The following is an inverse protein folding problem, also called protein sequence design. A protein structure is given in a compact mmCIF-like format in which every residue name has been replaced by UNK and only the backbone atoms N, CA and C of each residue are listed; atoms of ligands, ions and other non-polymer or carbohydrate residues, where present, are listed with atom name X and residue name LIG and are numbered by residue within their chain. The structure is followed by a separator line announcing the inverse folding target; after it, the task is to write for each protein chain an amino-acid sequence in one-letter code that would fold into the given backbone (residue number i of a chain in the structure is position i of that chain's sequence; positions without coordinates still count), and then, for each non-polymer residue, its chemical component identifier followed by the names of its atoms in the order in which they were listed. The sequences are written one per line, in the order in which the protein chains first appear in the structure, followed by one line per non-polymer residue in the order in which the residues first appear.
data_IF_236564825954
#
_entry.id   IF_236564825954
#
_cell.length_a   1.000
_cell.length_b   1.000
_cell.length_c   1.000
_cell.angle_alpha   90.00
_cell.angle_beta   90.00
_cell.angle_gamma   90.00
#
_symmetry.space_group_name_H-M   'P 1'
#
loop_
_entity.id
_entity.type
_entity.pdbx_description
1 polymer ?
#
# COMPACT_ATOMS: atom_id res chain seq x y z
N UNK A 1 -10.72 10.29 18.81
CA UNK A 1 -10.11 10.79 19.91
C UNK A 1 -8.44 11.43 18.89
N UNK A 2 -7.63 12.39 19.70
CA UNK A 2 -6.74 13.18 19.63
C UNK A 2 -5.57 13.39 20.67
N UNK A 3 -4.29 13.33 20.19
CA UNK A 3 -3.21 13.97 21.02
C UNK A 3 -2.90 15.67 20.92
N UNK A 4 -2.50 16.58 20.78
CA UNK A 4 -2.19 18.21 20.50
C UNK A 4 -1.06 18.31 21.06
N UNK A 5 0.03 18.68 20.05
CA UNK A 5 1.27 18.75 20.56
C UNK A 5 2.24 20.07 20.21
N UNK A 6 1.96 20.97 21.09
CA UNK A 6 2.80 22.28 20.82
C UNK A 6 3.39 22.57 20.75
N UNK A 7 4.81 21.59 20.56
CA UNK A 7 6.33 21.79 20.87
C UNK A 7 6.95 22.16 19.72
N UNK A 8 5.78 21.82 18.25
CA UNK A 8 6.12 21.76 16.82
C UNK A 8 7.48 20.91 16.67
N UNK A 9 7.81 20.17 17.28
CA UNK A 9 9.23 18.88 17.10
C UNK A 9 8.67 17.70 16.30
N UNK A 10 9.13 17.37 15.22
CA UNK A 10 8.78 16.26 14.54
C UNK A 10 9.38 15.05 15.32
N UNK A 11 9.95 14.72 15.84
CA UNK A 11 10.77 14.13 16.97
C UNK A 11 9.10 13.63 17.62
N UNK A 12 8.32 14.37 18.32
CA UNK A 12 7.78 14.06 19.38
C UNK A 12 6.47 13.10 18.59
N UNK A 13 6.15 13.67 17.66
CA UNK A 13 5.08 13.18 16.75
C UNK A 13 5.52 12.03 16.07
N UNK A 14 6.54 11.91 15.78
CA UNK A 14 7.57 10.55 15.13
C UNK A 14 6.89 9.39 16.80
N UNK A 15 7.63 9.56 17.71
CA UNK A 15 7.26 8.94 19.18
C UNK A 15 6.30 8.69 19.43
N UNK A 16 5.52 9.73 19.56
CA UNK A 16 4.28 9.20 19.64
C UNK A 16 3.28 8.54 18.81
N UNK A 17 3.56 8.75 17.19
CA UNK A 17 2.78 7.28 16.27
C UNK A 17 3.44 6.14 16.46
N UNK A 18 4.81 5.91 17.12
CA UNK A 18 5.30 4.57 17.52
C UNK A 18 5.03 4.15 18.61
N UNK A 19 4.54 4.51 19.44
CA UNK A 19 3.86 4.23 20.66
C UNK A 19 2.71 2.94 20.71
N UNK A 20 1.79 3.39 19.44
CA UNK A 20 0.73 2.83 19.08
C UNK A 20 1.29 1.52 18.59
N UNK A 21 0.05 0.29 18.54
CA UNK A 21 0.11 -0.68 18.18
C UNK A 21 0.24 -0.27 16.28
N UNK A 22 0.76 -1.93 15.54
CA UNK A 22 1.22 -1.77 14.60
C UNK A 22 -0.49 -1.42 13.44
N UNK A 23 -1.50 -1.67 13.77
CA UNK A 23 -2.76 -1.72 12.72
C UNK A 23 -3.29 -0.39 13.38
N UNK A 24 -2.90 0.55 14.47
CA UNK A 24 -3.82 1.74 14.85
C UNK A 24 -2.87 2.64 13.96
N UNK A 25 -1.38 2.52 14.28
CA UNK A 25 -0.33 3.32 13.87
C UNK A 25 -0.60 3.66 12.23
N UNK A 26 -1.40 2.94 11.33
CA UNK A 26 -1.43 3.16 9.67
C UNK A 26 -2.42 3.78 9.92
N UNK A 27 -3.25 3.81 10.76
CA UNK A 27 -4.91 4.73 11.02
C UNK A 27 -4.60 5.65 11.35
N UNK A 28 -3.30 6.55 12.45
CA UNK A 28 -3.62 7.24 12.43
C UNK A 28 -3.29 8.56 11.49
N UNK A 29 -3.62 9.60 11.75
CA UNK A 29 -4.17 10.81 10.82
C UNK A 29 -3.50 11.48 11.61
N UNK A 30 -2.72 12.97 10.77
CA UNK A 30 -1.77 13.56 11.24
C UNK A 30 -2.21 15.12 10.62
N UNK A 31 -2.07 16.02 11.30
CA UNK A 31 -2.17 17.44 10.58
C UNK A 31 -1.38 18.43 11.41
N UNK A 32 -1.27 19.22 11.00
CA UNK A 32 -0.39 20.86 10.99
C UNK A 32 -1.34 21.63 11.72
N UNK A 33 -1.68 22.17 12.95
CA UNK A 33 -2.57 22.80 13.38
C UNK A 33 -2.57 24.51 12.70
N UNK A 34 -1.80 24.44 11.84
CA UNK A 34 -2.35 26.37 11.43
C UNK A 34 -0.77 26.92 11.86
N UNK A 35 -0.35 26.68 12.57
CA UNK A 35 0.67 27.71 13.13
C UNK A 35 2.02 26.48 13.86
N UNK A 36 2.34 26.50 14.82
CA UNK A 36 3.59 25.56 14.88
C UNK A 36 3.12 23.76 15.71
N UNK A 37 1.82 23.45 16.22
CA UNK A 37 1.55 22.48 16.75
C UNK A 37 1.02 21.27 15.66
N UNK A 38 0.97 20.09 16.24
CA UNK A 38 0.17 18.97 15.52
C UNK A 38 -0.54 18.55 16.14
N UNK A 39 -1.58 17.60 15.42
CA UNK A 39 -2.66 17.26 16.29
C UNK A 39 -2.74 15.59 15.08
N UNK A 40 -2.95 14.69 16.19
CA UNK A 40 -2.34 13.41 15.65
C UNK A 40 -4.32 12.77 16.04
N UNK A 41 -4.75 12.31 14.64
CA UNK A 41 -6.12 11.58 15.09
C UNK A 41 -6.39 10.25 14.92
N UNK A 42 -6.81 9.43 15.94
CA UNK A 42 -7.43 8.48 15.51
C UNK A 42 -9.05 8.22 15.67
N UNK A 43 -9.94 7.89 14.54
CA UNK A 43 -10.94 7.82 14.53
C UNK A 43 -11.40 6.51 14.35
N UNK A 44 -12.86 6.36 15.66
CA UNK A 44 -13.21 5.11 15.43
C UNK A 44 -14.04 4.77 14.75
N UNK A 45 -14.55 3.70 14.10
CA UNK A 45 -15.69 3.21 13.28
C UNK A 45 -17.01 3.06 14.12
N UNK A 46 -16.88 2.66 15.40
CA UNK A 46 -17.66 2.82 16.78
C UNK A 46 -17.62 3.78 18.01
N UNK A 47 -18.35 4.25 18.27
CA UNK A 47 -18.25 4.85 19.97
C UNK A 47 -17.45 4.18 21.08
N UNK A 48 -16.41 4.34 21.49
CA UNK A 48 -16.22 3.80 22.94
C UNK A 48 -16.38 4.73 24.03
N UNK A 49 -16.55 4.27 25.30
CA UNK A 49 -16.68 4.80 26.65
C UNK A 49 -15.58 5.95 26.67
N UNK A 50 -15.77 6.92 27.16
CA UNK A 50 -14.90 7.70 27.31
C UNK A 50 -13.58 7.51 28.10
N UNK A 51 -13.88 6.81 29.48
CA UNK A 51 -12.59 6.46 30.64
C UNK A 51 -11.96 5.12 29.60
N UNK A 52 -12.45 4.72 28.71
CA UNK A 52 -11.82 3.57 27.92
C UNK A 52 -10.76 4.60 26.85
N UNK A 53 -11.20 5.68 26.43
CA UNK A 53 -10.69 6.57 25.42
C UNK A 53 -9.74 7.51 26.00
N UNK A 54 -9.37 7.77 27.07
CA UNK A 54 -8.73 8.44 28.29
C UNK A 54 -7.54 7.85 28.36
N UNK A 55 -8.34 6.28 29.15
CA UNK A 55 -7.09 5.24 29.60
C UNK A 55 -6.28 4.86 28.50
N UNK A 56 -7.00 4.78 26.98
CA UNK A 56 -5.94 4.35 26.04
C UNK A 56 -5.01 5.41 25.62
N UNK A 57 -5.36 6.79 25.35
CA UNK A 57 -4.73 8.07 25.33
C UNK A 57 -3.04 8.32 25.85
N UNK A 58 -3.78 8.08 27.38
CA UNK A 58 -2.58 8.33 28.37
C UNK A 58 -1.81 7.24 28.32
N UNK A 59 -2.15 5.83 28.26
CA UNK A 59 -1.00 4.86 28.20
C UNK A 59 -0.22 5.10 26.76
N UNK A 60 -0.80 5.56 25.72
CA UNK A 60 0.04 6.02 24.19
C UNK A 60 1.17 7.16 24.87
N UNK A 61 0.64 8.05 25.43
CA UNK A 61 1.55 9.73 26.21
C UNK A 61 2.25 8.82 26.93
N UNK A 62 2.37 7.80 27.99
CA UNK A 62 3.11 6.93 29.01
C UNK A 62 4.36 6.28 28.09
N UNK A 63 3.66 5.69 27.55
CA UNK A 63 4.74 4.68 26.47
C UNK A 63 5.20 5.54 25.26
N UNK A 64 5.41 6.49 25.03
CA UNK A 64 5.82 7.62 23.93
C UNK A 64 6.65 8.40 24.95
N UNK A 65 6.73 8.71 26.05
CA UNK A 65 7.32 9.65 26.81
C UNK A 65 7.18 10.71 26.38
N UNK A 66 6.30 11.74 25.70
CA UNK A 66 6.21 12.80 24.95
C UNK A 66 5.05 13.53 25.95
N UNK A 67 5.21 15.08 25.83
CA UNK A 67 4.51 15.86 26.22
C UNK A 67 3.13 16.36 25.64
N UNK A 68 1.77 16.21 25.58
CA UNK A 68 1.15 16.47 24.89
C UNK A 68 -0.33 16.48 25.71
N UNK A 69 -1.44 17.24 24.97
CA UNK A 69 -2.68 17.02 25.65
C UNK A 69 -3.17 16.11 24.87
N UNK A 70 -4.34 15.58 25.82
CA UNK A 70 -5.03 14.28 25.47
C UNK A 70 -6.67 15.07 25.03
N UNK A 71 -7.47 14.17 23.92
CA UNK A 71 -8.52 14.18 23.69
C UNK A 71 -9.58 13.18 23.50
N UNK A 72 -10.49 13.06 24.18
CA UNK A 72 -11.42 13.43 25.41
C UNK A 72 -9.81 13.26 26.25
N UNK A 73 -10.21 14.08 27.40
CA UNK A 73 -9.64 14.56 28.81
C UNK A 73 -10.32 14.04 30.32
N UNK A 74 -11.45 13.84 29.72
CA UNK A 74 -12.54 13.66 30.54
C UNK A 74 -13.90 13.71 29.86
N UNK A 75 -14.86 12.89 30.56
CA UNK A 75 -16.50 13.24 30.48
C UNK A 75 -16.75 14.62 29.68
N UNK A 76 -16.29 15.66 30.55
CA UNK A 76 -16.85 17.13 30.04
C UNK A 76 -15.40 17.89 29.31
N UNK A 77 -14.41 16.90 29.01
CA UNK A 77 -13.42 17.46 27.73
C UNK A 77 -14.38 18.61 26.64
N UNK A 78 -13.55 19.86 26.34
CA UNK A 78 -13.75 20.58 25.27
C UNK A 78 -13.47 19.37 23.87
N UNK A 79 -13.80 19.74 22.77
CA UNK A 79 -13.06 18.96 21.74
C UNK A 79 -11.94 19.88 20.84
N UNK A 80 -10.93 19.15 20.54
CA UNK A 80 -9.85 19.61 19.22
C UNK A 80 -11.00 19.96 18.53
N UNK A 81 -9.94 21.25 17.76
CA UNK A 81 -10.51 21.62 16.40
C UNK A 81 -10.86 20.63 15.33
N UNK A 82 -11.85 20.70 14.65
CA UNK A 82 -11.41 19.42 13.55
C UNK A 82 -10.63 20.04 12.05
N UNK A 83 -9.95 18.81 11.66
CA UNK A 83 -9.28 19.13 10.68
C UNK A 83 -9.78 19.85 9.40
N UNK A 84 -9.17 20.32 9.01
CA UNK A 84 -9.40 21.46 7.76
C UNK A 84 -10.63 22.80 8.30
N UNK A 85 -9.96 23.15 9.62
CA UNK A 85 -10.47 24.19 10.10
C UNK A 85 -9.37 25.74 9.96
N UNK A 86 -9.57 26.47 9.65
CA UNK A 86 -8.90 27.60 10.39
C UNK A 86 -8.03 28.05 11.52
N UNK A 87 -7.15 28.01 11.60
CA UNK A 87 -6.47 28.49 12.83
C UNK A 87 -6.97 30.28 13.30
N UNK A 88 -7.49 30.43 14.56
CA UNK A 88 -7.82 31.36 14.86
C UNK A 88 -6.83 33.01 14.84
N UNK A 89 -5.97 32.41 15.35
CA UNK A 89 -4.45 33.61 15.23
C UNK A 89 -3.78 33.86 13.81
N UNK A 90 -4.04 32.74 13.06
CA UNK A 90 -3.36 32.93 11.74
C UNK A 90 -3.87 32.91 10.28
N UNK A 91 -4.96 32.50 10.62
CA UNK A 91 -5.76 32.23 9.68
C UNK A 91 -5.81 30.93 8.44
N UNK A 92 -4.43 30.00 9.14
CA UNK A 92 -3.67 29.57 8.21
C UNK A 92 -5.03 28.12 8.16
N UNK A 93 -5.67 26.75 7.21
CA UNK A 93 -5.94 26.19 6.93
C UNK A 93 -5.22 24.65 8.46
N UNK A 94 -6.06 24.13 8.84
CA UNK A 94 -5.28 22.73 9.40
C UNK A 94 -4.97 21.88 8.18
N UNK A 95 -4.03 21.04 7.73
CA UNK A 95 -3.56 20.55 6.96
C UNK A 95 -3.26 18.87 7.27
N UNK A 96 -4.15 17.83 6.50
CA UNK A 96 -3.24 16.82 6.83
C UNK A 96 -1.82 16.53 6.20
N UNK A 97 -1.07 15.72 6.66
CA UNK A 97 0.12 15.68 6.85
C UNK A 97 0.67 14.33 5.92
N UNK A 98 1.54 13.93 5.59
CA UNK A 98 2.50 12.05 5.39
C UNK A 98 3.52 12.32 6.37
N UNK A 99 2.64 10.56 7.03
CA UNK A 99 3.93 10.60 8.37
C UNK A 99 5.32 10.88 8.28
N UNK A 100 5.91 10.43 6.75
CA UNK A 100 6.88 10.57 6.44
C UNK A 100 7.49 12.42 6.23
N UNK A 101 6.66 12.88 5.69
CA UNK A 101 7.25 14.38 5.62
C UNK A 101 6.02 15.29 6.05
N UNK A 102 6.22 15.28 7.56
CA UNK A 102 5.13 16.24 8.12
C UNK A 102 5.33 17.85 7.92
N UNK A 103 6.49 18.07 7.34
CA UNK A 103 6.14 19.39 6.75
C UNK A 103 5.51 19.96 5.41
N UNK A 104 5.52 18.83 4.43
CA UNK A 104 5.09 18.80 3.38
C UNK A 104 3.66 18.70 3.12
N UNK A 105 2.81 20.27 3.47
CA UNK A 105 1.39 20.16 3.35
C UNK A 105 0.87 19.75 2.01
N UNK A 106 1.55 20.06 0.88
CA UNK A 106 0.93 19.75 -0.26
C UNK A 106 1.26 18.58 -0.87
N UNK A 107 1.53 17.13 -0.16
CA UNK A 107 1.70 15.83 -0.33
C UNK A 107 0.08 15.54 -0.36
N UNK A 108 -0.84 15.74 0.89
CA UNK A 108 -2.18 14.80 0.72
C UNK A 108 -3.08 16.22 0.81
N UNK A 109 -4.15 15.92 0.33
CA UNK A 109 -5.28 16.78 -0.05
C UNK A 109 -6.16 16.71 1.11
N UNK A 110 -6.30 17.82 2.35
CA UNK A 110 -7.05 17.42 2.96
C UNK A 110 -8.34 17.25 3.03
N UNK A 111 -9.52 17.60 2.22
CA UNK A 111 -10.51 17.15 1.53
C UNK A 111 -10.70 15.71 0.96
N UNK A 112 -9.62 15.29 0.76
CA UNK A 112 -9.64 14.07 -0.09
C UNK A 112 -9.55 12.86 1.35
N UNK A 113 -8.71 13.45 2.66
CA UNK A 113 -8.78 12.67 3.65
C UNK A 113 -9.97 12.62 3.81
N UNK A 114 -10.57 13.20 4.51
CA UNK A 114 -11.75 13.62 5.22
C UNK A 114 -12.61 12.83 4.57
N UNK A 115 -13.10 12.73 3.05
CA UNK A 115 -14.01 12.09 2.46
C UNK A 115 -13.76 10.79 2.26
N UNK A 116 -12.40 10.50 1.98
CA UNK A 116 -12.16 8.76 2.59
C UNK A 116 -12.39 8.51 3.76
N UNK A 117 -12.33 9.13 5.14
CA UNK A 117 -12.65 9.12 6.64
C UNK A 117 -14.40 9.11 6.63
N UNK A 118 -15.07 9.75 5.68
CA UNK A 118 -17.04 9.73 5.96
C UNK A 118 -16.96 8.06 5.21
N UNK A 119 -16.31 7.68 4.68
CA UNK A 119 -16.16 6.57 3.80
C UNK A 119 -15.53 5.41 4.70
N UNK A 120 -15.22 5.27 5.69
CA UNK A 120 -14.70 4.61 6.81
C UNK A 120 -13.78 3.94 6.50
N UNK A 121 -12.88 4.71 5.47
CA UNK A 121 -11.26 4.92 5.50
C UNK A 121 -10.60 5.17 6.94
N UNK A 122 -9.39 4.57 7.28
CA UNK A 122 -8.93 5.34 8.75
C UNK A 122 -9.43 4.83 9.70
N UNK A 123 -10.40 4.74 9.95
CA UNK A 123 -10.79 4.27 11.12
C UNK A 123 -10.70 3.23 11.69
N UNK A 124 -10.42 3.45 13.13
CA UNK A 124 -10.03 2.32 14.10
C UNK A 124 -10.66 1.44 14.68
N UNK A 125 -10.88 0.06 14.69
CA UNK A 125 -11.83 -1.05 15.31
C UNK A 125 -11.98 -0.66 16.67
N UNK A 126 -12.71 -0.03 17.27
CA UNK A 126 -12.76 -0.46 19.13
C UNK A 126 -12.31 -1.56 19.40
N UNK A 127 -12.39 -2.48 18.95
CA UNK A 127 -12.19 -3.90 19.70
C UNK A 127 -10.20 -3.88 19.59
N UNK A 128 -9.61 -3.32 18.76
CA UNK A 128 -7.82 -3.42 18.78
C UNK A 128 -7.84 -1.75 19.48
N UNK A 129 -8.23 -1.50 20.48
CA UNK A 129 -8.47 -0.06 21.40
C UNK A 129 -8.31 -0.87 22.47
N UNK A 130 -9.44 -1.42 23.20
CA UNK A 130 -9.93 -2.34 24.05
C UNK A 130 -8.89 -3.49 24.39
N UNK A 131 -8.27 -4.13 22.86
CA UNK A 131 -7.04 -5.41 23.14
C UNK A 131 -5.93 -4.14 23.81
N UNK A 132 -5.65 -3.31 23.10
CA UNK A 132 -4.44 -2.85 23.82
C UNK A 132 -4.20 -2.37 25.25
N UNK A 133 -5.55 -1.64 25.53
CA UNK A 133 -5.74 -1.29 26.35
C UNK A 133 -5.67 -2.40 28.14
N UNK A 134 -6.08 -3.85 27.71
CA UNK A 134 -6.16 -5.07 28.27
C UNK A 134 -4.59 -5.39 28.59
N UNK A 135 -4.05 -5.86 27.18
CA UNK A 135 -2.61 -5.96 26.78
C UNK A 135 -1.84 -5.01 27.79
N UNK A 136 -1.92 -3.50 27.94
CA UNK A 136 -0.53 -2.79 28.28
C UNK A 136 -1.07 -2.40 30.07
N UNK A 137 -2.48 -2.57 30.13
CA UNK A 137 -2.57 -2.29 31.96
C UNK A 137 -2.87 -3.24 32.71
N UNK A 138 -2.38 -4.64 32.22
CA UNK A 138 -1.75 -6.23 32.86
C UNK A 138 -0.17 -5.95 32.97
N UNK A 139 0.63 -5.82 32.37
CA UNK A 139 1.70 -5.30 32.48
C UNK A 139 2.23 -4.31 33.56
N UNK A 140 2.14 -4.33 34.98
CA UNK A 140 2.65 -3.77 35.89
C UNK A 140 4.21 -3.88 36.35
N UNK A 141 4.93 -2.88 34.96
CA UNK A 141 6.37 -2.26 35.22
C UNK A 141 8.05 -3.78 35.21
N UNK A 142 7.56 -4.94 34.79
CA UNK A 142 9.16 -5.56 35.28
C UNK A 142 9.29 -6.21 33.56
N UNK A 143 10.28 -5.83 33.29
CA UNK A 143 11.37 -6.44 32.30
C UNK A 143 10.81 -5.18 30.58
N UNK A 144 11.19 -4.63 30.28
CA UNK A 144 11.46 -3.83 28.72
C UNK A 144 11.79 -5.40 27.94
N UNK A 145 10.63 -6.34 27.59
CA UNK A 145 10.49 -6.99 26.43
C UNK A 145 11.57 -5.96 25.74
N UNK A 146 12.44 -6.21 25.08
CA UNK A 146 12.33 -5.94 23.62
C UNK A 146 11.18 -5.59 22.51
N UNK A 147 10.55 -5.02 22.66
CA UNK A 147 9.37 -4.78 21.50
C UNK A 147 9.61 -5.60 19.93
N UNK A 148 9.22 -6.47 19.43
CA UNK A 148 9.39 -7.16 18.35
C UNK A 148 9.77 -5.92 17.55
N UNK A 149 10.90 -5.21 16.95
CA UNK A 149 11.02 -4.12 16.05
C UNK A 149 9.77 -3.88 15.15
N UNK A 150 8.73 -3.23 15.25
CA UNK A 150 7.96 -3.07 14.63
C UNK A 150 7.24 -3.75 13.24
N UNK A 151 6.97 -5.01 13.14
CA UNK A 151 6.92 -4.99 12.07
C UNK A 151 5.98 -4.32 10.86
N UNK A 152 7.02 -3.94 10.69
CA UNK A 152 6.05 -3.03 9.53
C UNK A 152 5.52 -3.87 8.24
N UNK A 153 3.91 -3.92 8.61
CA UNK A 153 3.20 -4.89 7.68
C UNK A 153 3.83 -4.91 6.31
N UNK A 154 4.91 -5.22 6.03
CA UNK A 154 5.29 -4.75 4.59
C UNK A 154 3.82 -5.33 3.26
N UNK A 155 3.43 -4.73 2.23
CA UNK A 155 2.75 -5.40 1.68
C UNK A 155 3.79 -5.22 -0.02
N UNK A 156 4.07 -6.18 -0.63
CA UNK A 156 4.82 -5.79 -2.15
C UNK A 156 3.86 -4.49 -3.10
N UNK A 157 4.70 -3.75 -3.37
CA UNK A 157 4.45 -2.82 -4.59
C UNK A 157 4.24 -3.64 -5.02
N UNK A 158 2.69 -3.91 -6.18
CA UNK A 158 2.45 -4.53 -7.19
C UNK A 158 2.74 -4.03 -8.44
N UNK A 159 2.71 -4.30 -9.75
CA UNK A 159 3.04 -3.95 -11.13
C UNK A 159 1.79 -2.37 -10.74
N UNK A 160 0.66 -3.12 -10.48
CA UNK A 160 -0.87 -2.22 -10.90
C UNK A 160 -0.28 -0.59 -9.47
N UNK A 161 0.68 -0.86 -8.87
CA UNK A 161 0.79 0.49 -7.72
C UNK A 161 1.88 1.26 -8.69
N UNK A 162 2.86 0.13 -9.35
CA UNK A 162 3.69 0.82 -10.14
C UNK A 162 2.98 2.05 -11.32
N UNK A 163 2.49 0.59 -12.43
CA UNK A 163 1.77 1.34 -13.59
C UNK A 163 0.62 2.67 -13.26
N UNK A 164 0.00 2.29 -12.39
CA UNK A 164 -1.44 3.74 -11.90
C UNK A 164 -0.41 4.78 -10.69
N UNK A 165 0.78 4.63 -10.67
CA UNK A 165 1.64 5.96 -9.84
C UNK A 165 2.60 6.54 -10.74
N UNK A 166 2.85 5.78 -12.25
CA UNK A 166 3.35 6.67 -13.03
C UNK A 166 2.94 7.93 -13.96
N UNK A 167 3.81 8.55 -13.62
CA UNK A 167 2.96 9.93 -14.36
C UNK A 167 3.15 10.61 -15.25
N UNK A 168 3.51 9.54 -16.32
CA UNK A 168 3.61 9.65 -17.49
C UNK A 168 2.29 9.23 -18.18
N UNK A 169 1.46 8.20 -17.37
CA UNK A 169 -0.25 8.05 -17.93
C UNK A 169 -0.34 9.27 -17.83
N UNK A 170 -0.26 9.87 -16.62
CA UNK A 170 -1.20 11.32 -16.41
C UNK A 170 -1.21 12.61 -17.56
N UNK A 171 0.71 12.23 -17.82
CA UNK A 171 1.11 13.18 -19.41
C UNK A 171 0.07 12.77 -20.54
N UNK A 172 -0.08 11.56 -20.79
CA UNK A 172 -0.82 10.96 -21.47
C UNK A 172 -2.23 11.30 -21.86
N UNK A 173 -2.85 11.64 -20.52
CA UNK A 173 -4.42 11.37 -20.51
C UNK A 173 -4.43 12.91 -20.49
N UNK A 174 -3.50 13.81 -20.23
CA UNK A 174 -3.76 15.23 -20.01
C UNK A 174 -3.63 15.68 -21.66
N UNK A 175 -2.40 15.32 -22.54
CA UNK A 175 -2.43 14.99 -24.03
C UNK A 175 -4.04 15.08 -24.46
N UNK A 176 -4.14 13.99 -24.50
CA UNK A 176 -5.69 13.30 -25.22
C UNK A 176 -6.40 14.29 -24.77
N UNK A 177 -6.75 14.81 -23.84
CA UNK A 177 -8.39 15.91 -23.26
C UNK A 177 -7.40 17.24 -23.50
N UNK A 178 -6.29 17.21 -24.61
CA UNK A 178 -6.03 18.96 -24.96
C UNK A 178 -5.38 19.50 -24.04
N UNK A 179 -4.81 19.25 -22.82
CA UNK A 179 -4.50 19.65 -22.20
C UNK A 179 -2.71 19.32 -21.52
N UNK A 180 -1.83 20.62 -20.94
CA UNK A 180 -0.68 20.37 -20.58
C UNK A 180 -0.85 19.45 -19.05
N UNK A 181 0.12 19.03 -18.65
CA UNK A 181 0.33 18.96 -17.77
C UNK A 181 1.55 19.39 -16.58
N UNK A 182 1.27 19.68 -15.85
CA UNK A 182 1.42 21.10 -14.59
C UNK A 182 2.24 20.36 -13.86
N UNK A 183 2.55 19.31 -13.40
CA UNK A 183 2.42 18.29 -12.61
C UNK A 183 1.71 18.14 -11.03
N UNK A 184 1.75 17.33 -10.01
CA UNK A 184 0.85 17.17 -9.00
C UNK A 184 0.68 18.03 -8.36
N UNK A 185 -0.61 18.45 -7.42
CA UNK A 185 -0.85 19.24 -6.81
C UNK A 185 -1.30 20.59 -7.48
N UNK A 186 -0.96 20.76 -8.87
CA UNK A 186 -1.02 22.01 -9.48
C UNK A 186 -2.40 21.82 -10.36
N UNK A 187 -3.43 22.89 -10.17
CA UNK A 187 -4.93 23.21 -10.51
C UNK A 187 -4.78 23.03 -11.86
N UNK A 188 -5.59 22.98 -13.03
CA UNK A 188 -5.70 22.84 -14.31
C UNK A 188 -6.87 22.49 -14.52
N UNK A 189 -7.89 23.08 -15.77
CA UNK A 189 -9.05 22.88 -16.27
C UNK A 189 -9.13 21.82 -16.27
N UNK A 190 -10.48 21.23 -15.62
CA UNK A 190 -10.92 19.89 -15.53
C UNK A 190 -11.20 19.06 -16.72
N UNK A 191 -10.54 18.11 -17.07
CA UNK A 191 -10.79 17.45 -17.91
C UNK A 191 -11.64 15.92 -18.21
N UNK A 192 -12.57 16.06 -17.48
CA UNK A 192 -13.87 15.15 -17.49
C UNK A 192 -14.88 15.79 -18.60
N UNK A 193 -15.93 14.71 -19.38
CA UNK A 193 -16.48 15.26 -20.41
C UNK A 193 -18.00 16.08 -20.01
N UNK A 194 -18.08 16.72 -18.59
CA UNK A 194 -19.02 16.43 -18.36
C UNK A 194 -18.88 18.52 -18.01
N UNK A 195 -18.12 19.04 -17.99
CA UNK A 195 -17.99 20.19 -17.46
C UNK A 195 -17.09 21.30 -19.00
N UNK A 196 -17.86 21.97 -19.43
CA UNK A 196 -17.28 23.17 -20.47
C UNK A 196 -16.96 24.38 -19.60
N UNK A 197 -15.51 24.10 -18.82
CA UNK A 197 -14.99 25.44 -17.61
C UNK A 197 -13.63 25.71 -18.38
N UNK A 198 -13.86 27.12 -18.06
CA UNK A 198 -12.59 28.57 -18.05
C UNK A 198 -11.55 28.55 -17.59
N UNK A 199 -11.97 27.92 -16.01
CA UNK A 199 -10.87 27.82 -14.74
C UNK A 199 -10.52 26.83 -14.79
N UNK A 200 -9.15 26.95 -13.63
CA UNK A 200 -8.88 25.56 -12.98
C UNK A 200 -9.37 25.09 -11.99
N UNK A 201 -9.92 23.92 -12.12
CA UNK A 201 -11.01 23.31 -11.16
C UNK A 201 -10.82 21.63 -10.62
N UNK A 202 -9.59 21.29 -11.57
CA UNK A 202 -9.18 19.96 -11.29
C UNK A 202 -7.61 19.90 -11.06
N UNK A 203 -7.06 18.83 -10.22
CA UNK A 203 -5.78 18.46 -9.96
C UNK A 203 -5.32 16.95 -9.65
N UNK A 204 -4.25 16.48 -10.02
CA UNK A 204 -3.76 15.16 -10.07
C UNK A 204 -2.61 15.01 -8.79
N UNK A 205 -3.34 13.48 -7.94
CA UNK A 205 -2.23 13.92 -6.63
C UNK A 205 -1.81 12.31 -6.62
N UNK A 206 -1.28 12.12 -5.35
CA UNK A 206 -0.80 10.86 -5.17
C UNK A 206 -1.89 10.18 -3.83
N UNK A 207 -2.39 8.95 -3.46
CA UNK A 207 -2.59 8.39 -2.24
C UNK A 207 -1.53 8.00 -1.44
N UNK A 208 -2.11 7.61 -0.52
CA UNK A 208 -0.85 6.89 0.38
C UNK A 208 -0.04 5.41 -0.33
N UNK A 209 -0.85 4.81 -1.63
CA UNK A 209 0.16 3.51 -2.38
C UNK A 209 0.72 4.62 -3.30
N UNK A 210 1.01 6.07 -3.17
CA UNK A 210 1.58 6.19 -3.92
C UNK A 210 0.88 6.28 -5.56
N UNK A 211 -0.10 5.75 -6.09
CA UNK A 211 -1.00 5.79 -7.69
C UNK A 211 -1.90 7.21 -7.09
N UNK A 212 -1.76 7.47 -8.71
CA UNK A 212 -2.74 8.72 -9.07
C UNK A 212 -3.87 8.82 -8.59
N UNK A 213 -4.28 9.57 -8.25
CA UNK A 213 -5.83 10.11 -8.28
C UNK A 213 -6.25 11.73 -8.95
N UNK A 214 -7.51 11.32 -9.48
CA UNK A 214 -7.79 12.51 -10.21
C UNK A 214 -8.66 13.77 -9.16
N UNK A 215 -8.42 14.60 -8.45
CA UNK A 215 -9.80 15.61 -7.50
C UNK A 215 -9.97 16.25 -8.12
N UNK A 216 -11.52 16.37 -8.54
CA UNK A 216 -12.26 17.36 -8.97
C UNK A 216 -13.06 18.30 -7.66
N UNK A 217 -12.50 19.48 -8.10
CA UNK A 217 -12.89 21.12 -7.41
C UNK A 217 -14.15 21.32 -7.58
N UNK A 218 -14.77 20.55 -8.72
CA UNK A 218 -16.27 21.30 -8.81
C UNK A 218 -17.18 21.14 -7.81
N UNK A 219 -18.03 22.40 -7.37
CA UNK A 219 -18.68 22.16 -5.91
C UNK A 219 -20.22 21.48 -6.67
N UNK A 220 -20.36 20.64 -6.56
CA UNK A 220 -21.99 20.13 -6.36
C UNK A 220 -22.32 19.86 -5.24
N UNK A 221 -23.59 19.42 -5.32
CA UNK A 221 -24.19 19.62 -3.76
C UNK A 221 -24.14 18.32 -2.84
N UNK A 222 -23.75 17.51 -3.68
CA UNK A 222 -22.66 16.10 -3.15
C UNK A 222 -21.77 16.35 -2.52
N UNK A 223 -20.62 17.21 -2.81
CA UNK A 223 -18.93 17.58 -2.60
C UNK A 223 -18.21 17.18 -3.62
N UNK A 224 -17.15 17.15 -3.50
CA UNK A 224 -16.00 17.07 -4.16
C UNK A 224 -16.10 15.51 -4.42
N UNK A 225 -15.36 15.33 -5.90
CA UNK A 225 -15.69 14.05 -5.88
C UNK A 225 -13.95 13.38 -6.69
N UNK A 226 -13.54 12.70 -6.46
CA UNK A 226 -12.21 12.02 -6.30
C UNK A 226 -12.45 10.86 -7.47
N UNK A 227 -11.73 10.68 -8.39
CA UNK A 227 -11.60 9.67 -9.39
C UNK A 227 -10.06 8.84 -9.33
N UNK A 228 -10.27 7.82 -9.48
CA UNK A 228 -9.06 6.64 -9.55
C UNK A 228 -8.85 7.15 -11.22
N UNK A 229 -7.46 6.73 -11.64
CA UNK A 229 -6.48 7.39 -13.20
C UNK A 229 -7.52 6.17 -13.86
N UNK A 230 -8.01 5.21 -13.70
CA UNK A 230 -8.93 4.15 -14.47
C UNK A 230 -10.25 5.38 -14.92
N UNK A 231 -10.80 5.40 -13.72
CA UNK A 231 -12.09 6.20 -13.42
C UNK A 231 -12.02 7.34 -14.61
N UNK A 232 -10.75 8.16 -14.96
CA UNK A 232 -10.76 8.98 -15.57
C UNK A 232 -10.33 9.24 -17.02
N UNK A 233 -9.80 7.50 -17.44
CA UNK A 233 -9.23 7.08 -18.55
C UNK A 233 -10.58 6.58 -19.42
N UNK A 234 -11.34 6.07 -18.63
CA UNK A 234 -12.77 5.70 -19.52
C UNK A 234 -13.87 6.81 -19.20
N UNK A 235 -13.57 7.79 -18.74
CA UNK A 235 -14.48 8.72 -18.96
C UNK A 235 -14.47 9.69 -19.89
N UNK A 236 -12.95 9.71 -20.19
CA UNK A 236 -12.32 10.04 -21.72
C UNK A 236 -12.13 9.68 -22.47
N UNK A 237 -12.93 8.16 -22.80
CA UNK A 237 -12.74 7.14 -23.88
C UNK A 237 -14.42 7.21 -24.49
N UNK A 238 -15.05 6.99 -22.67
CA UNK A 238 -16.68 6.77 -23.52
C UNK A 238 -17.57 7.97 -23.67
N UNK A 239 -17.20 9.34 -22.59
CA UNK A 239 -17.49 9.74 -22.60
C UNK A 239 -18.61 10.37 -21.34
N UNK A 240 -18.54 9.22 -20.25
CA UNK A 240 -19.32 8.99 -19.11
C UNK A 240 -18.40 9.14 -18.06
N UNK A 241 -19.17 9.90 -17.07
CA UNK A 241 -17.90 10.11 -15.67
C UNK A 241 -18.77 9.22 -14.98
N UNK A 242 -17.89 8.11 -14.51
CA UNK A 242 -18.97 7.31 -13.17
C UNK A 242 -17.78 6.22 -11.98
N UNK A 243 -18.32 5.93 -11.04
CA UNK A 243 -17.31 5.21 -10.46
C UNK A 243 -17.16 3.66 -10.77
N UNK A 244 -15.97 3.06 -11.01
CA UNK A 244 -15.10 1.85 -11.83
C UNK A 244 -15.95 0.52 -10.93
N UNK A 245 -16.80 -0.08 -10.70
CA UNK A 245 -16.62 -1.39 -10.17
C UNK A 245 -15.09 -2.24 -10.00
N UNK A 246 -14.52 -2.94 -9.07
CA UNK A 246 -13.18 -3.54 -9.19
C UNK A 246 -12.90 -4.25 -10.86
N UNK A 247 -13.99 -5.21 -11.47
CA UNK A 247 -13.79 -5.70 -12.33
C UNK A 247 -14.09 -4.60 -13.82
N UNK A 248 -14.54 -3.69 -13.43
CA UNK A 248 -14.47 -2.09 -14.50
C UNK A 248 -13.52 -1.94 -14.51
N UNK A 249 -12.72 -1.55 -13.35
CA UNK A 249 -11.08 -1.13 -13.19
C UNK A 249 -10.33 -1.78 -13.49
N UNK A 250 -10.04 -3.54 -13.67
CA UNK A 250 -9.67 -4.10 -14.41
C UNK A 250 -9.60 -4.20 -15.86
N UNK A 251 -11.07 -4.14 -16.10
CA UNK A 251 -11.46 -3.97 -17.74
C UNK A 251 -10.42 -2.85 -18.46
N UNK A 252 -10.65 -1.56 -17.64
CA UNK A 252 -10.24 -0.36 -18.01
C UNK A 252 -8.56 -0.17 -17.70
N UNK A 253 -7.50 -0.81 -16.94
CA UNK A 253 -6.11 -1.37 -17.01
C UNK A 253 -5.61 -2.08 -18.45
N UNK A 254 -6.54 -3.19 -18.72
CA UNK A 254 -6.24 -3.73 -19.66
C UNK A 254 -6.17 -3.12 -21.09
N UNK A 255 -7.16 -2.20 -21.61
CA UNK A 255 -7.33 -1.15 -22.67
C UNK A 255 -6.00 -0.65 -22.16
N UNK A 256 -5.74 0.09 -21.46
CA UNK A 256 -4.46 1.32 -20.61
C UNK A 256 -3.42 0.65 -21.39
N UNK A 257 -3.56 -0.72 -20.79
CA UNK A 257 -1.74 -1.49 -21.06
C UNK A 257 -1.44 -1.33 -22.75
N UNK A 258 -2.90 -2.18 -23.52
CA UNK A 258 -2.59 -2.54 -24.74
C UNK A 258 -2.68 -1.17 -25.59
N UNK A 259 -2.98 0.54 -25.19
CA UNK A 259 -3.00 1.20 -25.66
C UNK A 259 -1.76 2.14 -25.96
N UNK A 260 -1.35 1.99 -24.55
CA UNK A 260 -0.40 2.82 -23.87
C UNK A 260 0.84 2.09 -23.79
N UNK A 261 2.06 1.95 -25.13
CA UNK A 261 3.34 1.20 -25.26
C UNK A 261 4.07 1.30 -24.08
N UNK A 262 4.74 2.61 -23.25
CA UNK A 262 4.73 3.28 -22.30
C UNK A 262 4.97 1.76 -20.80
N UNK A 263 3.31 1.65 -20.51
CA UNK A 263 3.28 0.85 -19.26
C UNK A 263 3.88 -0.51 -19.91
N UNK A 264 3.99 -1.22 -20.77
CA UNK A 264 4.71 -2.40 -21.24
C UNK A 264 6.45 -2.07 -21.02
N UNK A 265 6.81 -1.19 -21.27
CA UNK A 265 8.26 -0.90 -21.13
C UNK A 265 8.43 -0.91 -19.46
N UNK A 266 7.18 0.21 -18.49
CA UNK A 266 7.40 -0.22 -17.31
C UNK A 266 7.60 -1.55 -16.93
N UNK A 267 6.81 -2.43 -17.21
CA UNK A 267 6.57 -4.03 -16.80
C UNK A 267 8.46 -4.39 -16.98
N UNK A 268 8.54 -4.36 -18.61
CA UNK A 268 9.87 -4.56 -18.33
C UNK A 268 11.21 -3.87 -17.97
N UNK A 269 10.86 -2.82 -17.39
CA UNK A 269 12.30 -2.32 -16.37
C UNK A 269 12.07 -2.83 -15.13
N UNK A 270 10.71 -3.58 -14.47
CA UNK A 270 10.37 -3.78 -12.95
C UNK A 270 11.11 -5.36 -13.37
N UNK A 271 11.13 -6.15 -14.16
CA UNK A 271 11.14 -7.80 -14.72
C UNK A 271 13.07 -7.50 -14.62
N UNK A 272 13.44 -6.59 -15.23
CA UNK A 272 15.40 -6.10 -15.22
C UNK A 272 15.57 -6.30 -13.86
N UNK A 273 15.14 -4.61 -13.47
CA UNK A 273 15.32 -4.54 -11.93
C UNK A 273 15.53 -5.82 -11.08
N UNK A 274 14.50 -6.49 -11.10
CA UNK A 274 14.20 -7.70 -10.37
C UNK A 274 15.29 -8.96 -10.64
N UNK A 275 15.34 -8.75 -11.88
CA UNK A 275 16.43 -10.20 -13.02
C UNK A 275 17.84 -9.77 -12.08
N UNK A 276 18.38 -7.91 -12.03
CA UNK A 276 19.07 -7.81 -11.50
C UNK A 276 19.95 -7.74 -10.25
N UNK A 277 18.77 -7.77 -9.36
CA UNK A 277 18.07 -7.65 -7.75
C UNK A 277 18.53 -9.41 -7.86
N UNK A 278 17.77 -9.92 -8.14
CA UNK A 278 18.15 -11.67 -7.86
C UNK A 278 19.24 -11.88 -8.18
N UNK A 279 20.16 -11.82 -9.09
CA UNK A 279 21.51 -12.43 -9.50
C UNK A 279 22.10 -11.51 -8.48
N UNK A 280 21.89 -10.45 -7.95
CA UNK A 280 22.61 -9.99 -7.03
C UNK A 280 22.62 -10.60 -5.26
N UNK A 281 21.52 -11.36 -5.10
CA UNK A 281 21.03 -12.15 -4.02
C UNK A 281 21.48 -13.59 -4.42
N UNK A 282 22.09 -14.28 -5.48
CA UNK A 282 22.25 -15.29 -5.66
C UNK A 282 23.77 -15.36 -6.21
N UNK A 283 24.16 -14.24 -6.15
CA UNK A 283 25.74 -14.83 -6.37
C UNK A 283 26.52 -15.68 -5.05
N UNK A 284 27.20 -16.50 -5.88
CA UNK A 284 27.94 -17.24 -5.10
C UNK A 284 28.71 -16.93 -3.89
N UNK A 285 29.11 -17.02 -3.02
CA UNK A 285 30.29 -16.58 -2.31
C UNK A 285 31.35 -17.75 -3.13
N UNK A 286 32.42 -17.01 -3.01
CA UNK A 286 33.80 -17.69 -4.03
C UNK A 286 34.34 -18.41 -3.16
N UNK A 287 34.08 -18.58 -2.07
CA UNK A 287 34.89 -19.08 -0.97
C UNK A 287 33.90 -20.77 -0.11
N UNK A 288 32.60 -21.02 -1.27
CA UNK A 288 32.00 -22.11 -0.70
C UNK A 288 32.04 -23.30 -1.80
N UNK A 289 33.03 -24.33 -1.72
CA UNK A 289 33.18 -25.18 -2.90
C UNK A 289 32.29 -26.32 -2.91
N UNK A 290 31.15 -27.03 -1.92
CA UNK A 290 30.99 -28.03 -1.90
C UNK A 290 29.24 -28.11 -2.05
N UNK A 291 28.77 -27.03 -2.44
CA UNK A 291 26.97 -27.30 -2.22
C UNK A 291 26.53 -26.27 -3.59
N UNK A 292 27.23 -25.48 -3.91
CA UNK A 292 26.31 -24.18 -4.52
C UNK A 292 25.49 -24.16 -5.56
N UNK A 293 26.11 -24.91 -6.92
CA UNK A 293 25.38 -25.30 -8.04
C UNK A 293 24.11 -25.69 -8.60
N UNK A 294 23.43 -26.56 -7.76
CA UNK A 294 22.14 -26.99 -8.13
C UNK A 294 21.22 -26.05 -7.59
N UNK A 295 21.44 -25.01 -6.86
CA UNK A 295 20.40 -24.08 -6.00
C UNK A 295 20.07 -23.41 -6.96
N UNK A 296 20.84 -22.56 -7.40
CA UNK A 296 21.01 -21.54 -8.35
C UNK A 296 19.79 -21.49 -9.85
N UNK A 297 19.99 -22.75 -10.10
CA UNK A 297 19.77 -23.63 -11.71
C UNK A 297 17.71 -23.42 -11.21
N UNK A 298 17.67 -23.75 -9.99
CA UNK A 298 15.69 -24.20 -9.84
C UNK A 298 15.24 -22.68 -9.93
N UNK A 299 15.98 -21.41 -9.22
CA UNK A 299 15.19 -20.50 -8.82
C UNK A 299 15.26 -19.37 -10.03
N UNK A 300 16.74 -19.61 -11.08
CA UNK A 300 16.75 -19.01 -12.17
C UNK A 300 15.81 -19.70 -13.44
N UNK A 301 16.09 -20.84 -13.34
CA UNK A 301 14.88 -21.74 -14.34
C UNK A 301 13.36 -21.10 -14.01
N UNK A 302 13.09 -21.00 -12.73
CA UNK A 302 11.38 -20.37 -12.41
C UNK A 302 11.35 -18.96 -12.73
N UNK A 303 12.76 -18.48 -12.28
CA UNK A 303 12.48 -16.49 -12.72
C UNK A 303 11.99 -16.38 -14.32
N UNK A 304 13.31 -16.88 -15.07
CA UNK A 304 12.93 -16.80 -16.38
C UNK A 304 11.50 -17.35 -16.86
N UNK A 305 11.15 -18.30 -16.34
CA UNK A 305 9.53 -19.08 -16.70
C UNK A 305 8.70 -17.49 -16.40
N UNK A 306 8.70 -17.27 -14.97
CA UNK A 306 7.87 -16.42 -15.22
C UNK A 306 7.77 -14.76 -15.76
N UNK A 307 9.20 -14.69 -15.68
CA UNK A 307 9.73 -13.72 -16.69
C UNK A 307 8.96 -13.56 -18.19
N UNK A 308 8.96 -14.35 -18.82
CA UNK A 308 8.29 -14.82 -20.09
C UNK A 308 7.09 -14.74 -20.25
N UNK A 309 6.50 -15.13 -19.23
CA UNK A 309 5.02 -15.24 -19.21
C UNK A 309 4.41 -14.15 -18.87
N UNK A 310 5.02 -12.97 -17.67
CA UNK A 310 4.61 -12.19 -17.67
C UNK A 310 4.85 -11.06 -19.01
N UNK A 311 5.61 -10.91 -19.67
CA UNK A 311 5.97 -10.36 -20.92
C UNK A 311 4.96 -10.74 -21.96
N UNK A 312 4.73 -11.79 -22.24
CA UNK A 312 3.56 -12.58 -23.03
C UNK A 312 1.97 -12.34 -22.46
N UNK A 313 1.45 -12.09 -21.90
CA UNK A 313 0.74 -11.54 -20.80
C UNK A 313 0.31 -9.89 -21.20
N UNK A 314 1.17 -9.17 -20.72
CA UNK A 314 1.70 -7.90 -20.69
C UNK A 314 0.49 -7.59 -22.72
N UNK A 315 1.76 -8.09 -23.76
CA UNK A 315 1.21 -7.67 -24.58
C UNK A 315 -0.10 -7.58 -24.71
N UNK A 316 -1.08 -8.50 -24.02
CA UNK A 316 -2.89 -8.78 -24.24
C UNK A 316 -3.42 -8.06 -23.06
N UNK A 317 -2.77 -7.39 -22.39
CA UNK A 317 -3.36 -6.10 -21.63
C UNK A 317 -3.47 -7.07 -19.95
N UNK A 318 -2.47 -7.87 -19.77
CA UNK A 318 -2.99 -8.62 -18.15
C UNK A 318 -1.61 -8.46 -17.68
N UNK A 319 -1.73 -7.86 -16.08
CA UNK A 319 -0.71 -7.65 -15.28
C UNK A 319 -0.46 -9.12 -14.66
N UNK A 320 -1.51 -9.82 -14.48
CA UNK A 320 -1.54 -11.53 -13.68
C UNK A 320 -0.87 -12.58 -14.68
N UNK A 321 -0.73 -13.80 -14.08
CA UNK A 321 -0.50 -14.89 -15.00
C UNK A 321 -1.08 -16.16 -14.10
N UNK A 322 -1.49 -16.93 -14.62
CA UNK A 322 -1.88 -18.30 -14.48
C UNK A 322 -0.86 -19.23 -14.35
N UNK A 323 -0.20 -19.58 -13.22
CA UNK A 323 0.91 -20.43 -13.04
C UNK A 323 0.85 -21.50 -11.73
N UNK A 324 0.72 -22.52 -12.05
CA UNK A 324 -0.01 -23.26 -10.70
C UNK A 324 1.83 -24.21 -11.26
N UNK A 325 1.70 -24.69 -9.65
CA UNK A 325 3.44 -25.33 -9.49
C UNK A 325 3.22 -26.58 -10.07
N UNK A 326 2.06 -26.97 -10.44
CA UNK A 326 2.46 -28.58 -11.67
C UNK A 326 3.03 -27.88 -13.18
N UNK A 327 2.27 -26.60 -13.83
CA UNK A 327 2.50 -26.44 -14.88
C UNK A 327 3.83 -25.19 -14.48
N UNK A 328 4.34 -24.91 -13.75
CA UNK A 328 5.81 -24.53 -13.60
C UNK A 328 6.72 -25.62 -13.28
N UNK A 329 6.47 -26.46 -13.06
CA UNK A 329 7.04 -27.73 -12.75
C UNK A 329 8.07 -28.28 -14.14
N UNK A 330 6.30 -28.79 -14.71
CA UNK A 330 6.91 -28.95 -16.31
C UNK A 330 7.88 -28.64 -17.08
N UNK A 331 7.49 -27.11 -16.91
CA UNK A 331 7.87 -26.08 -17.66
C UNK A 331 9.60 -26.09 -17.75
N UNK A 332 9.67 -26.06 -16.08
CA UNK A 332 10.99 -25.45 -15.78
C UNK A 332 11.59 -27.54 -15.72
N UNK A 333 11.18 -28.06 -16.07
CA UNK A 333 11.72 -29.61 -15.98
C UNK A 333 11.66 -29.96 -14.24
N UNK A 334 11.31 -29.26 -13.07
CA UNK A 334 11.20 -29.23 -12.18
C UNK A 334 10.27 -30.44 -11.12
N UNK A 335 10.91 -30.71 -9.91
CA UNK A 335 9.93 -31.14 -9.16
C UNK A 335 8.57 -30.60 -8.45
N UNK A 336 7.49 -31.30 -8.45
CA UNK A 336 6.20 -29.93 -8.10
C UNK A 336 6.44 -29.73 -6.59
N UNK A 337 7.04 -30.11 -5.78
CA UNK A 337 7.54 -29.18 -5.00
C UNK A 337 8.53 -28.14 -4.83
N UNK A 338 10.10 -28.65 -5.44
CA UNK A 338 10.73 -27.82 -5.77
C UNK A 338 10.50 -26.18 -6.72
N UNK A 339 9.36 -26.47 -7.46
CA UNK A 339 8.37 -25.32 -8.55
C UNK A 339 8.11 -24.32 -7.55
N UNK A 340 6.76 -25.37 -6.24
CA UNK A 340 6.03 -24.37 -5.05
C UNK A 340 6.74 -23.63 -4.38
N UNK A 341 8.01 -24.35 -3.81
CA UNK A 341 8.83 -23.95 -2.82
C UNK A 341 9.56 -22.96 -3.57
N UNK A 342 10.07 -22.82 -4.72
CA UNK A 342 10.77 -21.27 -5.61
C UNK A 342 10.00 -20.31 -5.74
N UNK A 343 8.47 -20.82 -5.79
CA UNK A 343 7.26 -20.02 -6.67
C UNK A 343 7.54 -18.88 -4.92
N UNK A 344 7.42 -19.76 -3.76
CA UNK A 344 7.17 -18.65 -2.73
C UNK A 344 8.05 -18.25 -2.15
N UNK A 345 9.33 -18.95 -2.02
CA UNK A 345 10.63 -18.10 -2.24
C UNK A 345 10.69 -16.66 -2.77
N UNK A 346 10.56 -16.76 -4.16
CA UNK A 346 10.11 -15.42 -5.21
C UNK A 346 9.15 -14.32 -4.21
N UNK A 347 8.10 -15.16 -3.93
CA UNK A 347 6.84 -14.04 -3.21
C UNK A 347 7.44 -13.74 -1.73
N UNK A 348 8.28 -14.50 -0.63
CA UNK A 348 8.78 -14.04 0.82
C UNK A 348 9.86 -12.89 -0.23
N UNK A 349 10.43 -13.15 -1.40
CA UNK A 349 11.82 -12.28 -1.54
C UNK A 349 10.81 -11.14 -1.89
N UNK A 350 9.62 -10.87 -2.11
CA UNK A 350 8.95 -9.95 -2.75
C UNK A 350 8.86 -9.39 -4.66
N UNK A 351 9.73 -10.46 -4.98
CA UNK A 351 9.10 -10.23 -6.46
C UNK A 351 8.24 -10.62 -7.45
N UNK A 352 7.18 -11.58 -6.60
CA UNK A 352 5.83 -11.47 -7.24
C UNK A 352 4.95 -11.88 -6.14
N UNK A 353 3.38 -11.69 -6.17
CA UNK A 353 2.45 -11.89 -5.29
C UNK A 353 1.51 -13.05 -5.66
N UNK A 354 0.94 -13.77 -4.51
CA UNK A 354 -0.36 -14.68 -5.10
C UNK A 354 -1.25 -14.18 -5.12
N UNK A 355 -2.15 -13.76 -6.25
CA UNK A 355 -3.72 -13.22 -6.21
C UNK A 355 -4.57 -14.38 -6.52
N UNK A 356 -5.47 -14.11 -5.57
CA UNK A 356 -6.80 -15.10 -5.62
C UNK A 356 -7.21 -15.61 -3.85
N UNK A 357 -8.71 -16.03 -4.08
CA UNK A 357 -8.98 -16.45 -2.85
C UNK A 357 -9.01 -18.03 -3.00
N UNK A 358 -8.50 -18.93 -1.70
CA UNK A 358 -8.17 -20.51 -1.63
C UNK A 358 -9.44 -21.26 -2.26
N UNK A 359 -10.75 -20.55 -2.15
CA UNK A 359 -11.58 -22.18 -2.60
C UNK A 359 -11.32 -22.11 -3.94
N UNK A 360 -11.24 -21.39 -4.88
CA UNK A 360 -10.93 -21.43 -6.03
C UNK A 360 -9.82 -21.51 -6.83
N UNK A 361 -8.50 -21.51 -6.51
CA UNK A 361 -7.51 -22.20 -6.18
C UNK A 361 -7.35 -23.68 -6.07
N UNK A 362 -8.39 -24.67 -5.63
CA UNK A 362 -8.35 -25.99 -5.32
C UNK A 362 -8.21 -26.39 -7.09
N UNK A 363 -9.07 -25.97 -7.48
CA UNK A 363 -9.40 -26.08 -9.14
C UNK A 363 -8.53 -26.20 -10.39
N UNK A 364 -7.95 -25.20 -9.92
CA UNK A 364 -7.38 -24.11 -11.36
C UNK A 364 -5.99 -23.06 -10.76
N UNK A 365 -5.12 -23.52 -9.92
CA UNK A 365 -4.14 -23.52 -9.88
C UNK A 365 -3.78 -22.17 -9.35
N UNK A 366 -2.49 -21.32 -9.20
CA UNK A 366 -2.69 -19.93 -8.47
C UNK A 366 -2.37 -19.10 -9.59
N UNK A 367 -2.89 -17.97 -9.48
CA UNK A 367 -2.70 -16.94 -10.04
C UNK A 367 -1.61 -15.89 -9.57
N UNK A 368 -0.73 -15.16 -9.83
CA UNK A 368 0.74 -14.51 -9.83
C UNK A 368 0.73 -12.55 -10.45
N UNK A 369 0.48 -11.90 -9.72
CA UNK A 369 1.00 -10.86 -10.02
C UNK A 369 2.38 -9.95 -9.52
N UNK A 370 3.13 -9.30 -10.79
CA UNK A 370 4.73 -9.19 -10.06
C UNK A 370 4.55 -8.13 -9.23
N UNK A 371 5.45 -7.84 -8.51
CA UNK A 371 6.02 -6.85 -7.95
C UNK A 371 7.82 -5.80 -8.03
N UNK A 372 7.79 -4.50 -7.78
CA UNK A 372 9.05 -4.17 -7.65
C UNK A 372 9.60 -4.55 -6.09
N UNK A 373 10.58 -5.57 -6.48
CA UNK A 373 10.92 -5.88 -5.26
C UNK A 373 12.15 -4.71 -4.97
N UNK A 374 11.87 -4.21 -3.40
CA UNK A 374 13.00 -3.39 -2.60
C UNK A 374 14.51 -4.30 -2.80
N UNK A 375 15.59 -3.75 -3.22
CA UNK A 375 16.35 -4.39 -3.19
C UNK A 375 17.44 -4.86 -1.97
N UNK A 376 17.03 -3.98 -0.79
CA UNK A 376 17.30 -3.55 0.41
C UNK A 376 16.42 -4.71 1.03
N UNK A 377 15.16 -4.80 1.00
CA UNK A 377 14.13 -5.21 1.75
C UNK A 377 14.38 -7.44 1.64
N UNK A 378 14.46 -7.35 -0.11
CA UNK A 378 14.87 -8.49 -0.95
C UNK A 378 16.28 -9.42 -0.19
N UNK A 379 17.34 -8.54 0.25
CA UNK A 379 18.55 -8.73 0.61
C UNK A 379 18.43 -9.36 2.46
N UNK A 380 17.82 -8.38 2.77
CA UNK A 380 16.83 -8.65 4.55
C UNK A 380 16.57 -9.63 4.88
N UNK A 381 15.29 -10.31 3.75
CA UNK A 381 14.66 -11.30 4.21
C UNK A 381 15.66 -12.57 3.75
N UNK A 382 16.62 -12.53 2.75
CA UNK A 382 17.24 -13.33 2.10
C UNK A 382 18.61 -14.17 3.36
N UNK A 383 18.85 -12.90 3.95
CA UNK A 383 19.64 -13.19 5.38
C UNK A 383 19.29 -13.63 6.41
N UNK A 384 18.19 -13.09 6.40
CA UNK A 384 17.26 -13.51 7.51
C UNK A 384 16.94 -14.52 7.84
N UNK A 385 16.24 -15.39 6.41
CA UNK A 385 15.94 -17.31 6.05
C UNK A 385 17.54 -17.61 6.28
N UNK A 386 18.56 -17.39 6.28
CA UNK A 386 19.71 -18.03 6.64
C UNK A 386 20.41 -18.61 5.51
N UNK A 387 19.81 -17.99 3.85
CA UNK A 387 20.01 -18.47 2.45
C UNK A 387 19.64 -19.82 2.53
N UNK A 388 18.21 -20.44 2.77
CA UNK A 388 18.15 -21.68 2.90
C UNK A 388 17.96 -22.42 1.66
N UNK A 389 18.64 -23.93 1.81
CA UNK A 389 18.55 -24.62 0.14
C UNK A 389 16.78 -24.56 0.13
N UNK A 390 16.35 -24.69 -1.32
CA UNK A 390 15.10 -24.75 -1.88
C UNK A 390 14.38 -25.81 -0.99
N UNK A 391 15.35 -26.77 -0.83
CA UNK A 391 14.37 -28.10 0.26
C UNK A 391 13.52 -27.67 1.12
N UNK A 392 14.49 -26.62 2.05
CA UNK A 392 14.07 -26.21 3.17
C UNK A 392 13.06 -24.85 3.52
N UNK A 393 12.54 -24.13 2.41
CA UNK A 393 12.03 -23.44 2.12
C UNK A 393 10.50 -23.80 2.69
N UNK A 394 9.54 -23.47 3.75
CA UNK A 394 8.43 -23.97 4.10
C UNK A 394 7.76 -22.49 5.33
N UNK A 395 6.48 -22.80 5.39
CA UNK A 395 5.63 -21.73 5.98
C UNK A 395 6.26 -21.99 7.61
N UNK A 396 6.88 -22.92 8.42
CA UNK A 396 7.18 -22.55 9.68
C UNK A 396 8.58 -22.01 9.45
N UNK A 397 9.01 -22.24 8.41
CA UNK A 397 10.39 -21.25 8.40
C UNK A 397 10.45 -19.61 7.78
N UNK A 398 9.51 -19.07 7.43
CA UNK A 398 9.43 -17.90 7.18
C UNK A 398 8.21 -17.37 8.43
N UNK A 399 7.58 -17.79 9.24
CA UNK A 399 6.95 -17.45 10.17
C UNK A 399 7.59 -17.31 11.59
N UNK A 400 8.83 -18.61 11.37
CA UNK A 400 9.63 -18.30 12.55
C UNK A 400 10.95 -17.08 12.45
N UNK A 401 11.43 -16.85 11.04
CA UNK A 401 12.19 -16.27 10.81
C UNK A 401 11.66 -14.30 10.21
N UNK A 402 10.58 -14.29 9.76
CA UNK A 402 10.03 -13.67 9.28
C UNK A 402 8.41 -13.10 9.69
N UNK A 403 7.69 -13.99 10.95
CA UNK A 403 7.09 -13.50 11.50
C UNK A 403 5.80 -14.11 10.84
N UNK A 404 4.41 -14.60 11.07
CA UNK A 404 3.41 -15.49 10.49
C UNK A 404 2.36 -14.34 10.04
N UNK A 405 2.73 -12.89 10.08
CA UNK A 405 2.11 -12.14 8.82
C UNK A 405 2.61 -12.30 7.31
N UNK A 406 4.17 -12.51 7.37
CA UNK A 406 4.43 -12.49 6.13
C UNK A 406 4.21 -14.29 5.51
N UNK A 407 4.50 -15.14 6.43
CA UNK A 407 4.11 -16.27 6.10
C UNK A 407 2.87 -16.55 5.71
N UNK A 408 1.26 -15.89 6.19
CA UNK A 408 0.01 -16.16 5.98
C UNK A 408 0.32 -15.19 4.45
N UNK A 409 0.64 -13.93 4.31
CA UNK A 409 0.57 -13.59 3.17
C UNK A 409 1.34 -13.97 2.07
N UNK A 410 2.34 -15.30 1.62
CA UNK A 410 2.75 -15.75 0.99
C UNK A 410 1.71 -17.21 0.99
N UNK A 411 1.61 -17.51 1.93
CA UNK A 411 0.45 -19.00 1.75
C UNK A 411 -0.86 -18.70 1.44
N UNK A 412 -1.43 -18.22 1.95
CA UNK A 412 -3.00 -17.42 1.95
C UNK A 412 -3.23 -16.61 1.00
N UNK A 413 -2.26 -16.03 0.60
CA UNK A 413 -2.46 -14.31 -0.33
C UNK A 413 -2.94 -13.56 0.20
N UNK A 414 -2.16 -12.44 0.39
CA UNK A 414 -2.34 -11.07 0.74
C UNK A 414 -4.11 -10.38 0.60
N UNK A 415 -4.78 -11.00 1.84
CA UNK A 415 -6.31 -10.62 1.52
C UNK A 415 -6.81 -9.24 1.40
N UNK A 416 -6.16 -8.46 0.54
CA UNK A 416 -6.03 -7.23 0.48
C UNK A 416 -5.88 -7.18 -1.38
N UNK A 417 -5.07 -8.57 -1.39
CA UNK A 417 -5.01 -8.22 -3.00
C UNK A 417 -5.72 -8.95 -3.56
N UNK A 418 -6.76 -9.75 -2.74
CA UNK A 418 -8.23 -10.52 -3.55
C UNK A 418 -8.99 -10.20 -3.88
N UNK A 419 -9.38 -8.44 -3.97
CA UNK A 419 -10.71 -8.29 -4.36
C UNK A 419 -9.93 -7.55 -5.70
N UNK A 420 -9.36 -6.37 -5.36
CA UNK A 420 -9.19 -5.68 -6.77
C UNK A 420 -8.61 -6.26 -7.80
N UNK A 421 -7.05 -6.96 -7.36
CA UNK A 421 -6.13 -7.90 -8.86
C UNK A 421 -6.80 -8.92 -8.71
N UNK A 422 -8.10 -9.79 -7.85
CA UNK A 422 -8.47 -10.98 -8.71
C UNK A 422 -9.49 -10.71 -9.89
N UNK A 423 -10.17 -9.92 -9.59
CA UNK A 423 -11.10 -9.01 -10.85
C UNK A 423 -10.31 -8.52 -12.12
N UNK A 424 -8.99 -8.62 -12.26
CA UNK A 424 -7.91 -8.44 -13.02
C UNK A 424 -8.18 -9.78 -14.01
N UNK A 425 -8.26 -10.84 -13.34
CA UNK A 425 -8.15 -12.19 -13.25
C UNK A 425 -9.87 -12.88 -14.12
N UNK A 426 -10.49 -12.15 -14.03
CA UNK A 426 -11.97 -12.46 -14.46
C UNK A 426 -12.11 -12.41 -15.70
N UNK A 427 -11.70 -11.13 -15.95
CA UNK A 427 -11.66 -10.47 -17.86
C UNK A 427 -11.66 -11.61 -18.93
N UNK A 428 -10.58 -12.42 -18.18
CA UNK A 428 -10.39 -13.50 -19.51
C UNK A 428 -11.08 -14.48 -19.77
N UNK A 429 -12.43 -14.16 -18.92
CA UNK A 429 -13.29 -15.96 -19.26
C UNK A 429 -14.69 -15.99 -19.26
N UNK A 430 -15.01 -14.50 -20.55
CA UNK A 430 -16.12 -14.24 -21.88
C UNK A 430 -15.53 -13.53 -23.27
#
# INVERSE_FOLDING_TARGET
MAWDIDTGEESDVRTLRNALPSRLRERLLITLSGKKGWHLWLFLDEPIVVEDAVQFARLVVERAGVQCEIFPSSRGSRCIKWPGQLHPETGETETFVDPRWLRDTGRLDTVAILELLYHGKYRAPKDEILAAIRNWGSKRSDARTPEPKSIHIWRPRTITDVLLGDEAVVYHLMREAGREYRGLGKPFRCILPEHEERNPSAAWWRDGRGRLIYHDFHHGIEGYRLFSLLEVHHALRTGEVQKLSPREEARELGLLLMTFAILQDRVRAVLERNTATLHSLLKPDTNDTTEPYIRFSCIASVWRFLKRKFEERVQKGFVTIPASSGFVAQECSLSRIDANRTLNLLAVLGFVAKVGTVERERSRGATWILCEASPVEARRRWEALGKPSISKVSNQLVAEKLGEEVAATVWRGANELKMQEANLCEVERK
#
